data_IF_071789607514
#
_entry.id   IF_071789607514
#
_cell.length_a   1.000
_cell.length_b   1.000
_cell.length_c   1.000
_cell.angle_alpha   90.00
_cell.angle_beta   90.00
_cell.angle_gamma   90.00
#
_symmetry.space_group_name_H-M   'P 1'
#
loop_
_entity.id
_entity.type
_entity.pdbx_description
1 polymer ?
#
# COMPACT_ATOMS: atom_id res chain seq x y z
N UNK A 1 13.43 3.52 13.01
CA UNK A 1 13.59 4.36 11.75
C UNK A 1 13.32 3.51 10.65
N UNK A 2 13.60 2.83 10.22
CA UNK A 2 14.04 1.73 8.84
C UNK A 2 12.74 1.24 8.77
N UNK A 3 11.47 1.00 9.22
CA UNK A 3 10.63 1.01 8.90
C UNK A 3 9.56 1.35 8.52
N UNK A 4 9.86 2.90 8.62
CA UNK A 4 8.75 3.63 8.51
C UNK A 4 9.84 4.24 6.73
N UNK A 5 10.74 3.77 6.61
CA UNK A 5 11.12 3.92 5.33
C UNK A 5 10.43 2.58 4.30
N UNK A 6 10.53 1.57 4.74
CA UNK A 6 9.76 0.33 3.88
C UNK A 6 8.62 0.97 3.71
N UNK A 7 7.85 0.91 4.57
CA UNK A 7 6.55 1.75 4.21
C UNK A 7 6.18 2.49 3.65
N UNK A 8 7.23 3.82 3.62
CA UNK A 8 6.85 4.78 2.80
C UNK A 8 6.73 4.60 1.44
N UNK A 9 7.98 3.49 1.06
CA UNK A 9 8.39 3.25 -0.24
C UNK A 9 7.26 2.70 -0.65
N UNK A 10 6.74 0.93 0.08
CA UNK A 10 5.90 0.76 -0.20
C UNK A 10 4.58 1.26 -0.73
N UNK A 11 4.00 2.60 -0.04
CA UNK A 11 3.34 3.24 -0.24
C UNK A 11 2.70 4.09 -1.62
N UNK A 12 4.00 4.31 -1.84
CA UNK A 12 4.94 5.41 -3.28
C UNK A 12 5.00 4.62 -4.64
N UNK A 13 5.25 3.53 -3.98
CA UNK A 13 5.32 2.28 -5.26
C UNK A 13 3.93 2.21 -5.79
N UNK A 14 3.19 1.77 -4.74
CA UNK A 14 1.25 1.29 -5.09
C UNK A 14 0.97 2.60 -5.52
N UNK A 15 1.29 3.64 -5.07
CA UNK A 15 0.53 5.17 -5.63
C UNK A 15 1.37 5.21 -7.56
N UNK A 16 2.05 4.97 -7.61
CA UNK A 16 2.76 5.24 -8.84
C UNK A 16 2.23 4.01 -9.82
N UNK A 17 1.86 3.03 -9.26
CA UNK A 17 1.06 1.63 -10.27
C UNK A 17 -0.23 2.11 -10.35
N UNK A 18 -0.90 2.90 -9.17
CA UNK A 18 -2.15 3.10 -9.57
C UNK A 18 -2.62 4.33 -10.93
N UNK A 19 -1.72 5.43 -10.54
CA UNK A 19 -1.88 6.43 -11.70
C UNK A 19 -1.04 5.84 -12.94
N UNK A 20 -0.35 4.94 -13.15
CA UNK A 20 0.08 4.71 -14.26
C UNK A 20 -1.15 4.30 -14.74
N UNK A 21 -1.50 3.07 -14.26
CA UNK A 21 -2.74 2.15 -15.12
C UNK A 21 -3.69 3.24 -15.28
N UNK A 22 -4.43 4.21 -14.84
CA UNK A 22 -5.12 5.11 -14.75
C UNK A 22 -5.08 5.58 -16.42
N UNK A 23 -3.68 6.84 -16.39
CA UNK A 23 -2.93 7.01 -17.37
C UNK A 23 -2.71 6.24 -18.45
N UNK A 24 -2.49 5.01 -18.41
CA UNK A 24 -2.67 4.22 -19.97
C UNK A 24 -3.40 3.70 -19.86
N UNK A 25 -5.02 3.24 -19.20
CA UNK A 25 -6.24 3.46 -19.80
C UNK A 25 -6.80 4.67 -20.93
N UNK A 26 -6.61 5.41 -19.60
CA UNK A 26 -6.73 6.54 -20.38
C UNK A 26 -6.22 6.89 -22.24
N UNK A 27 -5.11 6.41 -21.91
CA UNK A 27 -4.35 6.43 -23.38
C UNK A 27 -4.69 5.34 -24.21
N UNK A 28 -5.51 4.00 -24.03
CA UNK A 28 -6.13 3.38 -24.62
C UNK A 28 -7.48 3.94 -25.40
N UNK A 29 -7.79 5.12 -25.00
CA UNK A 29 -9.28 5.81 -25.28
C UNK A 29 -10.42 5.48 -24.11
N UNK A 30 -10.22 4.82 -23.03
CA UNK A 30 -11.20 4.53 -21.92
C UNK A 30 -11.96 5.86 -21.21
N UNK A 31 -12.93 6.02 -20.97
CA UNK A 31 -13.51 7.15 -20.44
C UNK A 31 -12.60 7.31 -19.04
N UNK A 32 -12.64 8.58 -18.37
CA UNK A 32 -11.71 9.24 -17.28
C UNK A 32 -12.88 8.08 -16.23
N UNK A 33 -14.16 7.91 -15.92
CA UNK A 33 -14.36 7.18 -15.02
C UNK A 33 -14.55 5.74 -15.02
N UNK A 34 -14.44 4.96 -16.18
CA UNK A 34 -13.88 3.10 -16.44
C UNK A 34 -12.90 3.31 -16.35
N UNK A 35 -11.85 4.28 -16.25
CA UNK A 35 -10.41 3.62 -16.08
C UNK A 35 -10.17 3.95 -14.49
N UNK A 36 -10.69 4.99 -13.58
CA UNK A 36 -10.52 4.77 -12.60
C UNK A 36 -11.05 3.87 -11.77
N UNK A 37 -12.43 3.41 -12.51
CA UNK A 37 -13.18 2.29 -11.62
C UNK A 37 -12.30 0.96 -11.91
N UNK A 38 -11.89 0.46 -12.59
CA UNK A 38 -10.95 -0.36 -13.75
C UNK A 38 -9.62 -0.15 -12.99
N UNK A 39 -8.80 1.09 -12.67
CA UNK A 39 -7.76 0.97 -11.98
C UNK A 39 -8.16 0.21 -10.51
N UNK A 40 -8.41 1.52 -9.71
CA UNK A 40 -8.90 0.77 -8.49
C UNK A 40 -9.27 -0.85 -8.15
N UNK A 41 -10.52 -0.86 -8.65
CA UNK A 41 -10.54 -2.97 -8.52
C UNK A 41 -9.61 -3.84 -9.05
N UNK A 42 -8.60 -3.54 -10.06
CA UNK A 42 -7.57 -4.26 -9.75
C UNK A 42 -6.20 -4.11 -9.47
N UNK A 43 -6.28 -3.18 -8.35
CA UNK A 43 -5.21 -2.62 -7.88
C UNK A 43 -5.64 -2.85 -6.13
N UNK A 44 -6.37 -2.77 -5.85
CA UNK A 44 -7.02 -2.55 -4.47
C UNK A 44 -6.57 -3.70 -3.93
N UNK A 45 -7.12 -4.98 -4.69
CA UNK A 45 -6.18 -5.96 -3.80
C UNK A 45 -5.40 -6.29 -3.75
N UNK A 46 -4.00 -6.07 -4.73
CA UNK A 46 -2.85 -6.31 -4.29
C UNK A 46 -2.15 -5.69 -3.07
N UNK A 47 -2.73 -4.01 -2.96
CA UNK A 47 -2.73 -3.17 -1.64
C UNK A 47 -2.92 -3.33 -0.48
N UNK A 48 -4.17 -3.92 -0.18
CA UNK A 48 -4.72 -4.73 0.71
C UNK A 48 -3.89 -6.01 1.08
N UNK A 49 -3.28 -6.62 0.36
CA UNK A 49 -2.78 -8.04 0.47
C UNK A 49 -1.62 -7.85 0.84
N UNK A 50 -0.98 -6.53 0.44
CA UNK A 50 0.44 -5.93 0.78
C UNK A 50 0.81 -5.51 2.59
N UNK A 51 -0.37 -4.32 2.61
CA UNK A 51 -1.04 -3.88 4.07
C UNK A 51 -1.33 -5.22 5.13
N UNK A 52 -2.28 -6.41 4.79
CA UNK A 52 -2.08 -7.13 5.62
C UNK A 52 -0.66 -8.01 5.78
N UNK A 53 0.29 -8.49 4.60
CA UNK A 53 1.03 -8.79 5.23
C UNK A 53 1.96 -8.01 5.95
N UNK A 54 2.55 -6.68 5.72
CA UNK A 54 3.21 -6.11 6.41
C UNK A 54 2.44 -5.85 8.11
N UNK A 55 1.20 -6.17 8.42
CA UNK A 55 0.78 -6.11 9.32
C UNK A 55 1.06 -7.06 10.05
N UNK A 56 0.77 -8.78 9.64
CA UNK A 56 1.23 -9.19 10.17
C UNK A 56 2.72 -9.86 10.45
N UNK A 57 3.55 -9.54 9.45
CA UNK A 57 5.32 -9.40 9.92
C UNK A 57 5.50 -8.46 11.09
N UNK A 58 4.25 -7.40 11.43
CA UNK A 58 4.88 -6.35 12.38
C UNK A 58 4.51 -7.73 13.29
N UNK A 59 3.54 -7.97 13.95
CA UNK A 59 2.82 -8.57 14.56
C UNK A 59 3.94 -9.82 14.99
N UNK A 60 4.39 -10.24 14.49
CA UNK A 60 5.68 -11.30 14.97
C UNK A 60 6.79 -10.99 15.63
N UNK A 61 6.96 -9.44 15.40
CA UNK A 61 7.88 -8.78 15.67
C UNK A 61 7.66 -7.76 16.93
N UNK A 62 6.70 -7.28 17.35
CA UNK A 62 5.91 -7.06 18.80
C UNK A 62 6.84 -7.39 19.98
N UNK A 63 6.57 -8.83 20.00
CA UNK A 63 7.12 -9.35 20.97
C UNK A 63 8.80 -9.31 21.71
N UNK A 64 9.68 -8.65 20.52
CA UNK A 64 10.60 -7.90 20.84
C UNK A 64 10.93 -6.85 21.19
N UNK A 65 11.16 -5.94 22.11
CA UNK A 65 11.66 -5.16 22.82
C UNK A 65 11.74 -4.14 22.14
N UNK A 66 13.02 -4.32 21.13
CA UNK A 66 13.57 -3.40 19.99
C UNK A 66 13.13 -2.95 19.26
N UNK A 67 11.89 -3.72 18.69
CA UNK A 67 11.48 -3.28 17.64
C UNK A 67 9.92 -2.92 17.92
N UNK A 68 9.55 -3.28 18.84
CA UNK A 68 8.02 -2.76 19.77
C UNK A 68 7.24 -1.43 18.92
N UNK A 69 8.31 -0.16 18.93
CA UNK A 69 8.06 1.03 18.16
C UNK A 69 7.81 1.12 16.55
N UNK A 70 8.38 -0.29 16.17
CA UNK A 70 8.66 -0.39 14.87
C UNK A 70 6.93 -1.08 14.07
N UNK A 71 6.77 -2.07 14.87
CA UNK A 71 5.75 -2.84 14.57
C UNK A 71 4.49 -1.51 15.00
N UNK A 72 4.51 -0.81 15.96
CA UNK A 72 3.02 0.33 16.18
C UNK A 72 3.07 1.36 15.13
N UNK A 73 4.03 1.52 14.95
CA UNK A 73 4.24 2.74 13.68
C UNK A 73 3.88 1.95 12.45
N UNK A 74 3.81 0.87 11.80
CA UNK A 74 3.40 -0.15 10.94
C UNK A 74 1.51 -0.08 10.91
N UNK A 75 1.27 -0.95 11.84
CA UNK A 75 -0.20 -0.55 12.18
C UNK A 75 -0.85 0.13 12.31
N UNK A 76 -0.44 1.58 12.90
CA UNK A 76 -1.47 2.80 12.89
C UNK A 76 -1.60 3.28 11.65
N UNK A 77 0.13 3.25 10.69
CA UNK A 77 -0.01 3.73 9.48
C UNK A 77 -0.70 3.21 8.21
N UNK A 78 -1.36 2.09 8.67
CA UNK A 78 -2.41 1.32 7.60
C UNK A 78 -3.58 1.47 8.18
N UNK A 79 -3.95 1.71 9.30
CA UNK A 79 -5.34 2.28 10.16
C UNK A 79 -6.10 3.38 9.76
N UNK A 80 -5.26 4.22 9.29
CA UNK A 80 -5.75 6.03 8.91
C UNK A 80 -5.45 6.05 7.24
N UNK A 81 -6.02 5.34 6.62
CA UNK A 81 -5.86 5.06 5.32
C UNK A 81 -7.15 4.53 4.57
#
# INVERSE_FOLDING_TARGET
>A
MIGMIALARIIVRNSILLVDFINQSIREGACWEDAVIKASAVRDQPIILTAVAAMVGGFFILDDPIFNGLAISLIFGFFNN
#
